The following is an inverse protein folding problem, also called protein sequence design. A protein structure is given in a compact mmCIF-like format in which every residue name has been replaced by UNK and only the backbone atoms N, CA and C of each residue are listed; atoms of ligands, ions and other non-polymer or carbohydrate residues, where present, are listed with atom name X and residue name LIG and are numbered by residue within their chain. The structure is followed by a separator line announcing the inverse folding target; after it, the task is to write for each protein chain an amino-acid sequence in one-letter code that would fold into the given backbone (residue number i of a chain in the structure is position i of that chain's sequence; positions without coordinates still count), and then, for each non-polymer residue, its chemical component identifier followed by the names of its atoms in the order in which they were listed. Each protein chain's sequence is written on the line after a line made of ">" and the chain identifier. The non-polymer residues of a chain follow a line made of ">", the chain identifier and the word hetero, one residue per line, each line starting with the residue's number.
data_IF_892096949695
#
_entry.id   IF_892096949695
#
_cell.length_a   1.000
_cell.length_b   1.000
_cell.length_c   1.000
_cell.angle_alpha   90.00
_cell.angle_beta   90.00
_cell.angle_gamma   90.00
#
_symmetry.space_group_name_H-M   'P 1'
#
loop_
_entity.id
_entity.type
_entity.pdbx_description
1 polymer ?
#
# COMPACT_ATOMS: atom_id res chain seq x y z
N UNK A 1 -3.44 -0.05 -2.23
CA UNK A 1 -3.70 -0.74 -0.91
C UNK A 1 -4.78 -1.67 -0.94
N UNK A 2 -4.28 -2.60 0.16
CA UNK A 2 -4.93 -3.67 0.74
C UNK A 2 -6.37 -3.98 1.36
N UNK A 3 -7.26 -4.80 0.91
CA UNK A 3 -8.61 -4.75 1.68
C UNK A 3 -8.51 -5.37 2.93
N UNK A 4 -9.11 -4.59 4.02
CA UNK A 4 -9.69 -5.45 5.39
C UNK A 4 -9.64 -6.29 5.59
N UNK A 5 -9.36 -7.01 6.34
CA UNK A 5 -9.05 -8.69 6.82
C UNK A 5 -10.74 -9.26 7.79
N UNK A 6 -11.23 -10.14 7.85
CA UNK A 6 -12.27 -10.71 8.92
C UNK A 6 -11.36 -11.18 9.65
N UNK A 7 -10.05 -11.75 9.40
CA UNK A 7 -9.09 -12.80 10.13
C UNK A 7 -8.13 -11.32 10.96
N UNK A 8 -7.81 -11.51 12.28
CA UNK A 8 -6.59 -10.80 12.83
C UNK A 8 -5.83 -9.42 12.58
N UNK A 9 -6.56 -8.87 10.99
CA UNK A 9 -6.28 -7.99 11.29
C UNK A 9 -4.55 -7.97 10.01
N UNK A 10 -4.80 -9.12 9.78
CA UNK A 10 -3.16 -9.33 8.86
C UNK A 10 -3.69 -10.23 7.50
N UNK A 11 -2.83 -10.29 6.80
CA UNK A 11 -2.85 -11.19 5.57
C UNK A 11 -1.80 -11.71 5.08
N UNK A 12 -1.41 -12.76 4.59
CA UNK A 12 -0.30 -13.55 3.91
C UNK A 12 -0.17 -12.64 2.35
N UNK A 13 0.92 -12.25 2.22
CA UNK A 13 1.18 -12.03 1.01
C UNK A 13 2.64 -12.62 0.83
N UNK A 14 2.85 -13.24 -0.49
CA UNK A 14 3.59 -13.67 -1.42
C UNK A 14 4.52 -12.85 -1.62
N UNK A 15 5.67 -12.93 -1.31
CA UNK A 15 6.75 -12.13 -1.87
C UNK A 15 7.32 -13.04 -2.97
N UNK A 16 7.11 -12.09 -4.08
CA UNK A 16 8.44 -12.28 -4.92
C UNK A 16 9.93 -12.43 -4.82
N UNK A 17 10.83 -13.50 -5.01
CA UNK A 17 11.96 -13.35 -5.02
C UNK A 17 12.43 -12.02 -5.39
N UNK A 18 13.49 -11.19 -4.98
CA UNK A 18 14.28 -10.07 -4.79
C UNK A 18 14.90 -10.14 -5.88
N UNK A 19 15.59 -9.31 -7.16
CA UNK A 19 16.53 -9.58 -7.73
C UNK A 19 17.46 -8.66 -7.50
N UNK A 20 18.64 -9.39 -7.63
CA UNK A 20 19.93 -8.88 -6.56
C UNK A 20 20.50 -8.64 -7.73
N UNK A 21 21.21 -6.90 -7.61
CA UNK A 21 22.38 -6.58 -8.16
C UNK A 21 23.43 -6.33 -7.72
N UNK A 22 24.24 -5.83 -7.84
CA UNK A 22 26.12 -5.68 -7.59
C UNK A 22 26.61 -4.81 -8.83
N UNK A 23 27.52 -3.90 -8.25
CA UNK A 23 27.84 -2.76 -8.19
C UNK A 23 29.39 -3.69 -8.44
N UNK A 24 30.25 -3.38 -9.10
CA UNK A 24 31.83 -3.99 -9.06
C UNK A 24 32.85 -2.99 -9.07
N UNK A 25 33.30 -2.62 -8.49
CA UNK A 25 35.07 -1.99 -8.27
C UNK A 25 36.01 -2.12 -8.80
N UNK A 26 36.39 -1.76 -9.76
CA UNK A 26 37.52 -1.91 -11.08
C UNK A 26 38.74 -2.64 -9.81
N UNK A 27 38.84 -2.62 -8.60
CA UNK A 27 40.11 -2.99 -7.76
C UNK A 27 40.52 -3.93 -7.36
N UNK A 28 39.51 -5.25 -7.18
CA UNK A 28 39.77 -6.55 -6.63
C UNK A 28 39.27 -7.49 -7.82
N UNK A 29 40.04 -8.80 -8.43
CA UNK A 29 39.47 -9.71 -8.91
C UNK A 29 38.15 -10.15 -8.45
N UNK A 30 37.06 -10.27 -9.50
CA UNK A 30 36.61 -11.41 -9.67
C UNK A 30 36.11 -11.51 -10.59
N UNK A 31 36.63 -12.63 -11.43
CA UNK A 31 35.60 -13.89 -12.38
C UNK A 31 34.31 -13.81 -12.31
N UNK A 32 33.75 -13.28 -11.37
CA UNK A 32 32.08 -13.25 -11.26
C UNK A 32 31.33 -12.14 -11.50
N UNK A 33 31.91 -11.36 -12.22
CA UNK A 33 31.24 -9.89 -12.59
C UNK A 33 30.79 -10.00 -14.65
N UNK A 34 30.54 -11.37 -14.68
CA UNK A 34 30.83 -11.36 -16.14
C UNK A 34 29.19 -11.40 -16.36
N UNK A 35 28.97 -10.07 -17.56
CA UNK A 35 27.39 -10.28 -18.31
C UNK A 35 26.33 -10.50 -18.26
N UNK A 36 25.56 -10.08 -17.08
CA UNK A 36 24.00 -9.90 -17.39
C UNK A 36 23.53 -8.92 -17.35
N UNK A 37 22.76 -8.11 -17.90
CA UNK A 37 21.74 -6.90 -17.92
C UNK A 37 22.45 -5.54 -16.85
N UNK A 38 22.81 -4.54 -18.04
CA UNK A 38 23.93 -3.55 -17.38
C UNK A 38 22.28 -2.57 -16.91
N UNK A 39 22.36 -2.11 -15.62
CA UNK A 39 21.06 -0.84 -15.51
C UNK A 39 22.32 0.49 -14.57
N UNK A 40 21.68 1.55 -15.03
CA UNK A 40 22.12 2.92 -14.09
C UNK A 40 21.07 3.16 -12.95
N UNK A 41 21.79 3.11 -12.11
CA UNK A 41 21.33 4.22 -10.74
C UNK A 41 22.33 4.96 -9.76
N UNK A 42 22.07 5.76 -8.92
CA UNK A 42 23.32 6.02 -7.54
C UNK A 42 23.73 5.04 -7.08
N UNK A 43 25.19 5.35 -6.73
CA UNK A 43 25.97 4.84 -6.40
C UNK A 43 25.81 4.73 -5.20
N UNK A 44 24.84 5.38 -4.18
CA UNK A 44 24.42 5.76 -3.14
C UNK A 44 23.38 6.56 -2.50
N UNK A 45 22.69 6.42 -1.87
CA UNK A 45 21.35 7.67 -1.12
C UNK A 45 22.62 8.68 -1.57
N UNK A 46 23.30 9.22 -0.63
CA UNK A 46 24.27 10.34 -0.53
C UNK A 46 24.86 11.19 -1.99
N UNK A 47 25.27 10.20 -2.78
CA UNK A 47 25.86 10.40 -4.02
C UNK A 47 25.40 10.19 -5.12
N UNK A 48 24.50 10.92 -5.60
CA UNK A 48 24.08 10.86 -7.13
C UNK A 48 25.18 10.34 -8.50
N UNK A 49 26.12 10.27 -8.15
CA UNK A 49 27.25 9.52 -9.30
C UNK A 49 26.28 8.08 -9.69
N UNK A 50 26.53 8.35 -10.71
CA UNK A 50 25.84 7.11 -11.94
C UNK A 50 26.99 5.66 -11.64
N UNK A 51 26.24 4.80 -10.94
CA UNK A 51 26.82 3.50 -11.00
C UNK A 51 26.42 2.62 -11.90
N UNK A 52 27.09 1.72 -12.38
CA UNK A 52 26.24 0.73 -13.68
C UNK A 52 26.54 -0.88 -12.72
N UNK A 53 25.19 -1.35 -12.17
CA UNK A 53 24.67 -2.42 -11.80
C UNK A 53 24.18 -3.28 -12.76
N UNK A 54 24.69 -4.62 -12.22
CA UNK A 54 24.84 -6.10 -12.77
C UNK A 54 23.95 -6.91 -12.37
N UNK A 55 22.83 -7.37 -13.05
CA UNK A 55 21.89 -8.37 -12.11
C UNK A 55 22.56 -9.54 -11.97
N UNK A 56 22.60 -10.26 -11.14
CA UNK A 56 23.10 -11.67 -11.12
C UNK A 56 21.61 -12.33 -10.66
N UNK A 57 21.57 -14.04 -11.30
CA UNK A 57 20.88 -14.72 -11.55
C UNK A 57 21.66 -15.86 -10.04
N UNK A 58 20.81 -15.05 -9.14
CA UNK A 58 20.77 -15.58 -7.63
C UNK A 58 19.47 -16.60 -7.11
N UNK A 59 20.51 -18.29 -7.18
CA UNK A 59 19.32 -19.29 -7.25
C UNK A 59 19.00 -19.33 -5.66
N UNK A 60 18.22 -18.46 -5.32
CA UNK A 60 17.42 -18.73 -3.53
C UNK A 60 17.01 -20.12 -3.29
N UNK A 61 17.44 -20.47 -2.26
CA UNK A 61 17.04 -21.64 -1.63
C UNK A 61 15.58 -21.76 -1.40
N UNK A 62 14.62 -21.05 -2.26
CA UNK A 62 13.54 -20.06 -1.79
C UNK A 62 12.25 -21.55 -1.26
N UNK A 63 11.98 -21.86 -0.65
CA UNK A 63 10.30 -21.84 -0.20
C UNK A 63 9.73 -20.52 0.08
N UNK A 64 8.49 -20.41 -0.82
CA UNK A 64 7.64 -19.12 -0.83
C UNK A 64 7.46 -18.23 0.33
N UNK A 65 8.34 -17.29 0.67
CA UNK A 65 8.33 -16.53 1.52
C UNK A 65 6.91 -15.87 1.70
N UNK A 66 5.77 -16.36 2.71
CA UNK A 66 4.73 -15.48 3.23
C UNK A 66 5.13 -14.45 4.35
N UNK A 67 4.70 -13.30 3.95
CA UNK A 67 4.90 -11.80 4.97
C UNK A 67 3.69 -11.75 5.26
N UNK A 68 3.07 -11.07 6.55
CA UNK A 68 1.96 -11.31 7.35
C UNK A 68 2.32 -9.81 7.03
N UNK A 69 1.20 -8.64 6.25
CA UNK A 69 1.14 -7.01 6.26
C UNK A 69 0.14 -7.38 7.15
N UNK A 70 -0.06 -5.94 8.03
CA UNK A 70 -0.91 -5.62 8.86
C UNK A 70 -2.24 -5.00 8.00
N UNK A 71 -3.54 -5.33 8.25
CA UNK A 71 -4.59 -4.39 7.55
C UNK A 71 -5.56 -4.11 8.66
N UNK A 72 -6.13 -3.36 7.84
CA UNK A 72 -7.42 -2.70 8.66
C UNK A 72 -8.73 -4.34 9.01
N UNK A 73 -9.63 -4.02 9.90
CA UNK A 73 -9.99 -5.20 10.69
C UNK A 73 -11.55 -4.90 10.02
N UNK A 74 -12.41 -5.67 9.71
CA UNK A 74 -13.78 -5.47 8.88
C UNK A 74 -14.73 -5.44 10.16
N UNK A 75 -14.66 -5.89 11.23
CA UNK A 75 -15.26 -5.92 12.55
C UNK A 75 -15.66 -4.43 12.75
N UNK A 76 -15.25 -3.17 12.63
CA UNK A 76 -15.89 -2.14 12.89
C UNK A 76 -16.55 -1.58 12.13
N UNK A 77 -16.51 -2.07 10.66
CA UNK A 77 -17.13 -1.46 9.22
C UNK A 77 -18.51 -1.38 9.70
N UNK A 78 -19.12 -2.49 10.08
CA UNK A 78 -21.04 -2.70 10.43
C UNK A 78 -21.43 -1.21 11.41
N UNK A 79 -20.70 -1.14 12.44
CA UNK A 79 -20.89 -0.64 13.28
C UNK A 79 -20.50 1.27 13.01
N UNK A 80 -19.48 1.43 12.26
CA UNK A 80 -19.34 2.96 12.16
C UNK A 80 -20.31 3.49 11.08
N UNK A 81 -20.49 2.02 10.08
CA UNK A 81 -22.12 2.89 8.80
C UNK A 81 -23.24 2.36 9.66
N UNK A 82 -23.42 2.07 11.11
CA UNK A 82 -24.53 1.99 11.79
C UNK A 82 -24.73 3.51 12.21
N UNK A 83 -23.78 3.51 12.74
CA UNK A 83 -23.71 5.00 13.52
C UNK A 83 -23.68 6.30 12.16
N UNK A 84 -22.91 6.19 11.43
CA UNK A 84 -22.66 7.37 10.10
C UNK A 84 -24.33 7.56 9.89
N UNK A 85 -24.91 6.01 9.87
CA UNK A 85 -26.11 6.18 8.83
C UNK A 85 -27.32 7.41 9.80
N UNK A 86 -27.21 6.56 11.13
CA UNK A 86 -28.08 7.52 12.36
C UNK A 86 -27.50 8.90 12.40
N UNK A 87 -26.43 9.26 12.99
CA UNK A 87 -26.71 10.34 12.62
C UNK A 87 -27.18 11.48 11.72
N UNK A 88 -26.33 10.93 10.24
CA UNK A 88 -26.37 11.88 8.93
C UNK A 88 -28.17 11.60 8.58
N UNK A 89 -28.93 11.01 9.75
CA UNK A 89 -30.79 10.72 9.08
C UNK A 89 -30.90 11.48 10.02
N UNK A 90 -30.52 11.78 11.55
CA UNK A 90 -31.00 12.44 11.96
C UNK A 90 -30.77 14.36 11.71
N UNK A 91 -29.44 14.13 11.65
CA UNK A 91 -28.76 15.39 11.04
C UNK A 91 -30.22 16.30 9.93
N UNK A 92 -30.77 15.13 8.77
CA UNK A 92 -31.30 15.43 7.82
C UNK A 92 -32.57 15.84 8.07
N UNK A 93 -33.19 14.72 9.31
CA UNK A 93 -34.75 14.99 9.63
C UNK A 93 -34.39 16.48 10.67
N UNK A 94 -33.40 16.64 11.16
CA UNK A 94 -33.76 18.05 11.77
C UNK A 94 -33.32 19.40 10.99
N UNK A 95 -32.67 19.34 10.16
CA UNK A 95 -32.44 20.08 9.00
C UNK A 95 -33.80 20.18 8.39
N UNK A 96 -34.76 19.45 8.04
CA UNK A 96 -35.31 19.29 7.10
C UNK A 96 -36.74 19.59 8.13
N UNK A 97 -37.13 19.49 9.37
CA UNK A 97 -37.75 20.04 10.82
C UNK A 97 -37.95 21.56 10.50
N UNK A 98 -37.16 21.86 10.38
CA UNK A 98 -36.21 23.23 10.35
C UNK A 98 -36.83 24.38 9.21
N UNK A 99 -36.62 23.63 8.15
CA UNK A 99 -37.14 24.22 6.53
C UNK A 99 -38.61 24.16 6.99
N UNK A 100 -39.08 22.84 6.87
CA UNK A 100 -40.59 22.89 7.06
C UNK A 100 -41.25 24.11 8.01
N UNK A 101 -40.50 24.23 9.19
CA UNK A 101 -41.65 24.99 10.00
C UNK A 101 -40.91 26.66 9.73
N UNK A 102 -39.91 26.88 9.78
CA UNK A 102 -38.63 28.28 9.50
C UNK A 102 -38.50 28.65 8.02
N UNK A 103 -39.08 28.03 7.29
CA UNK A 103 -38.35 28.13 6.11
C UNK A 103 -39.49 28.40 5.30
N UNK A 104 -38.93 29.58 4.17
CA UNK A 104 -40.06 30.59 3.74
C UNK A 104 -40.83 29.69 2.53
N UNK A 105 -41.22 28.27 2.60
CA UNK A 105 -42.08 27.40 1.58
C UNK A 105 -43.14 27.63 1.93
N UNK A 106 -43.56 29.02 0.64
CA UNK A 106 -45.01 29.06 0.30
C UNK A 106 -45.62 27.86 -0.57
N UNK A 107 -46.23 27.29 0.53
CA UNK A 107 -47.40 26.26 -0.01
C UNK A 107 -48.63 26.93 -1.38
N UNK A 108 -48.22 26.91 -2.07
CA UNK A 108 -49.19 26.86 -2.75
C UNK A 108 -49.89 25.11 -3.30
N UNK A 109 -51.51 25.03 -2.62
CA UNK A 109 -52.27 24.15 -3.20
C UNK A 109 -52.29 25.02 -4.59
#
# INVERSE_FOLDING_TARGET
>A
YYRPSESNGKIPVVLQNPEIMIHCQKTVFSVNCLKETETEAPCSQNNLAVCHWKSMKYKMLSKELELQVPVGLKHHLPLVCAITLITTGLCSSFILSALCRYGPIHYSV
#
